data_IF_909432496439
#
_entry.id   IF_909432496439
#
_cell.length_a   1.000
_cell.length_b   1.000
_cell.length_c   1.000
_cell.angle_alpha   90.00
_cell.angle_beta   90.00
_cell.angle_gamma   90.00
#
_symmetry.space_group_name_H-M   'P 1'
#
loop_
_entity.id
_entity.type
_entity.pdbx_description
1 polymer ?
#
# COMPACT_ATOMS: atom_id res chain seq x y z
N UNK A 1 10.06 -11.31 7.14
CA UNK A 1 9.34 -10.35 6.62
C UNK A 1 9.68 -9.29 6.93
N UNK A 2 9.45 -8.86 5.07
CA UNK A 2 10.25 -7.34 5.06
C UNK A 2 8.51 -6.54 4.79
N UNK A 3 8.69 -5.42 5.02
CA UNK A 3 7.78 -4.24 4.58
C UNK A 3 8.31 -2.94 4.04
N UNK A 4 8.24 -2.61 3.27
CA UNK A 4 9.07 -1.48 2.44
C UNK A 4 8.08 0.07 2.64
N UNK A 5 8.03 1.07 2.91
CA UNK A 5 7.40 2.14 3.30
C UNK A 5 8.16 3.35 2.45
N UNK A 6 7.15 3.48 1.58
CA UNK A 6 7.91 4.47 0.27
C UNK A 6 6.83 5.67 0.27
N UNK A 7 7.51 6.88 0.24
CA UNK A 7 7.07 8.25 0.36
C UNK A 7 6.92 9.03 -0.83
N UNK A 8 6.27 9.81 -1.56
CA UNK A 8 6.87 10.02 -2.77
C UNK A 8 5.89 11.36 -2.77
N UNK A 9 6.58 12.36 -3.46
CA UNK A 9 5.89 13.40 -3.72
C UNK A 9 4.60 13.56 -5.09
N UNK A 10 5.08 12.79 -6.19
CA UNK A 10 3.67 12.23 -7.31
C UNK A 10 3.67 10.90 -7.59
N UNK A 11 2.65 10.36 -8.19
CA UNK A 11 2.58 9.01 -8.23
C UNK A 11 4.07 8.30 -9.12
N UNK A 12 3.95 9.06 -9.82
CA UNK A 12 5.22 8.00 -11.04
C UNK A 12 6.25 7.83 -10.12
N UNK A 13 6.27 8.24 -9.17
CA UNK A 13 7.40 8.28 -7.82
C UNK A 13 7.52 6.71 -7.57
N UNK A 14 6.52 6.12 -7.12
CA UNK A 14 5.66 5.02 -6.80
C UNK A 14 6.17 3.84 -8.05
N UNK A 15 5.81 2.45 -7.68
CA UNK A 15 6.38 1.22 -8.20
C UNK A 15 5.53 1.25 -9.63
N UNK A 16 5.43 1.18 -10.76
CA UNK A 16 4.35 0.86 -11.62
C UNK A 16 4.08 -0.43 -12.53
N UNK A 17 4.63 -1.47 -11.33
CA UNK A 17 4.81 -2.68 -12.13
C UNK A 17 3.62 -3.34 -12.02
N UNK A 18 3.46 -4.14 -12.97
CA UNK A 18 2.35 -5.12 -13.55
C UNK A 18 1.86 -5.51 -12.00
N UNK A 19 0.97 -5.61 -11.49
CA UNK A 19 0.71 -5.85 -10.24
C UNK A 19 -0.50 -6.89 -10.38
N UNK A 20 -0.54 -7.97 -10.16
CA UNK A 20 -2.24 -8.99 -10.13
C UNK A 20 -3.10 -8.66 -9.17
N UNK A 21 -4.42 -9.05 -9.66
CA UNK A 21 -5.59 -9.22 -8.42
C UNK A 21 -5.35 -7.37 -8.30
N UNK A 22 -5.35 -6.54 -9.09
CA UNK A 22 -5.81 -5.63 -8.71
C UNK A 22 -7.25 -4.94 -7.70
N UNK A 23 -7.20 -4.15 -7.06
CA UNK A 23 -8.21 -4.43 -6.54
C UNK A 23 -8.66 -2.61 -5.50
N UNK A 24 -9.56 -1.99 -5.49
CA UNK A 24 -10.24 -0.53 -5.02
C UNK A 24 -10.41 -1.19 -3.18
N UNK A 25 -9.70 -0.34 -2.34
CA UNK A 25 -10.90 -0.45 -0.78
C UNK A 25 -10.30 0.41 -0.39
N UNK A 26 -11.54 1.05 0.23
CA UNK A 26 -11.47 2.07 1.22
C UNK A 26 -11.34 0.67 3.04
N UNK A 27 -10.15 2.22 3.43
CA UNK A 27 -10.11 1.80 4.69
C UNK A 27 -9.78 2.74 5.58
N UNK A 28 -10.57 2.53 6.63
CA UNK A 28 -10.75 3.54 7.70
C UNK A 28 -9.58 3.61 8.71
N UNK A 29 -8.97 4.88 8.85
CA UNK A 29 -7.68 4.78 9.39
C UNK A 29 -7.86 5.59 10.65
N UNK A 30 -7.29 5.98 11.73
CA UNK A 30 -7.78 6.69 12.75
C UNK A 30 -7.52 7.65 12.54
N UNK A 31 -7.59 8.46 11.56
CA UNK A 31 -7.78 10.46 11.21
C UNK A 31 -8.67 10.26 10.00
N UNK A 32 -9.28 9.21 9.12
CA UNK A 32 -9.89 9.17 7.90
C UNK A 32 -9.89 8.00 7.59
N UNK A 33 -10.70 8.44 6.16
CA UNK A 33 -10.81 7.25 5.12
C UNK A 33 -10.38 7.02 4.08
N UNK A 34 -9.38 6.60 3.54
CA UNK A 34 -8.25 6.26 2.18
C UNK A 34 -9.03 5.47 1.07
N UNK A 35 -8.73 5.65 0.21
CA UNK A 35 -8.98 5.08 -1.01
C UNK A 35 -7.86 4.34 -1.34
N UNK A 36 -7.22 3.09 -1.15
CA UNK A 36 -6.03 2.18 -1.38
C UNK A 36 -6.22 1.59 -2.72
N UNK A 37 -5.38 1.51 -3.51
CA UNK A 37 -5.14 0.18 -4.71
C UNK A 37 -4.46 -0.90 -4.17
N UNK A 38 -4.64 -2.19 -3.93
CA UNK A 38 -4.14 -3.04 -3.57
C UNK A 38 -3.86 -3.88 -4.88
N UNK A 39 -2.86 -4.70 -5.18
CA UNK A 39 -2.04 -6.21 -5.94
C UNK A 39 -1.09 -6.57 -5.43
N UNK A 40 -0.63 -7.30 -5.98
CA UNK A 40 0.29 -8.28 -5.66
C UNK A 40 1.29 -8.78 -7.08
N UNK A 41 2.29 -8.97 -6.54
CA UNK A 41 3.79 -9.31 -7.51
C UNK A 41 4.01 -10.78 -7.00
N UNK A 42 4.38 -11.48 -7.76
CA UNK A 42 5.01 -12.87 -7.92
C UNK A 42 6.42 -12.76 -7.82
N UNK A 43 7.34 -13.15 -7.14
CA UNK A 43 8.20 -13.06 -7.37
C UNK A 43 9.59 -14.44 -6.78
N UNK A 44 10.01 -14.89 -7.64
CA UNK A 44 10.83 -16.19 -6.80
C UNK A 44 9.76 -17.22 -5.89
N UNK A 45 8.54 -17.43 -6.63
CA UNK A 45 7.59 -17.99 -6.05
C UNK A 45 7.11 -17.64 -4.73
N UNK A 46 7.58 -16.65 -4.53
CA UNK A 46 7.07 -15.42 -3.32
C UNK A 46 6.06 -14.39 -4.24
N UNK A 47 4.90 -14.58 -3.04
CA UNK A 47 3.90 -13.00 -3.21
C UNK A 47 4.36 -11.85 -2.56
N UNK A 48 4.24 -11.01 -3.33
CA UNK A 48 4.92 -9.45 -2.32
C UNK A 48 3.10 -8.44 -2.55
N UNK A 49 2.82 -8.65 -1.15
CA UNK A 49 1.82 -7.45 -1.66
C UNK A 49 2.28 -6.29 -1.70
N UNK A 50 1.08 -4.99 -2.58
CA UNK A 50 1.33 -3.86 -2.85
C UNK A 50 -0.02 -2.92 -2.45
N UNK A 51 0.37 -1.79 -1.86
CA UNK A 51 -0.75 -1.32 -1.63
C UNK A 51 -0.43 0.19 -2.05
N UNK A 52 -1.19 1.08 -2.44
CA UNK A 52 -1.00 2.57 -3.09
C UNK A 52 -2.04 3.25 -2.59
N UNK A 53 -1.73 4.53 -2.16
CA UNK A 53 -2.97 5.90 -2.02
C UNK A 53 -2.18 7.28 -1.70
N UNK A 54 -3.01 8.11 -1.97
CA UNK A 54 -2.33 9.83 -2.00
C UNK A 54 -3.70 9.63 -0.63
N UNK A 55 -2.92 10.56 0.16
CA UNK A 55 -3.18 11.16 1.39
C UNK A 55 -2.91 12.57 1.32
N UNK A 56 -4.24 13.53 1.58
CA UNK A 56 -3.40 15.19 1.25
C UNK A 56 -2.55 15.44 -0.13
N UNK A 57 -1.54 15.73 -0.14
CA UNK A 57 -0.66 15.98 -1.59
C UNK A 57 0.80 14.87 -1.68
N UNK A 58 0.32 13.91 -1.21
CA UNK A 58 1.51 12.86 -0.80
C UNK A 58 0.95 11.74 -1.30
N UNK A 59 1.95 10.93 -2.04
CA UNK A 59 1.35 9.49 -2.46
C UNK A 59 2.67 8.78 -1.68
N UNK A 60 1.97 7.70 -0.80
CA UNK A 60 2.09 6.32 -0.30
C UNK A 60 2.11 4.69 -1.11
N UNK A 61 3.20 4.20 -0.72
CA UNK A 61 3.06 2.86 -0.94
C UNK A 61 3.50 2.13 0.01
N UNK A 62 2.72 1.00 0.66
CA UNK A 62 3.72 0.20 1.53
C UNK A 62 3.59 -1.40 0.59
N UNK A 63 4.83 -1.90 1.05
CA UNK A 63 4.82 -3.82 0.18
C UNK A 63 5.54 -4.54 1.01
N UNK A 64 5.25 -5.79 0.92
CA UNK A 64 6.01 -6.83 1.59
C UNK A 64 5.78 -7.84 1.49
N UNK A 65 6.40 -9.06 2.09
CA UNK A 65 5.98 -10.06 2.00
C UNK A 65 5.07 -10.59 3.13
N UNK A 66 3.75 -9.88 3.05
CA UNK A 66 3.16 -10.24 4.28
C UNK A 66 2.08 -11.35 3.40
N UNK A 67 0.78 -11.17 4.24
CA UNK A 67 -0.56 -11.64 3.85
C UNK A 67 -1.26 -10.20 3.33
N UNK A 68 -2.72 -10.36 2.82
CA UNK A 68 -2.99 -9.36 2.21
C UNK A 68 -3.96 -8.45 4.01
N UNK A 69 -4.37 -9.45 4.33
CA UNK A 69 -5.02 -8.57 5.94
C UNK A 69 -4.26 -8.63 7.16
N UNK A 70 -2.79 -8.68 7.06
CA UNK A 70 -1.72 -8.01 7.58
C UNK A 70 -1.53 -7.02 7.21
N UNK A 71 -1.46 -6.94 5.52
CA UNK A 71 -1.10 -5.76 4.93
C UNK A 71 -2.21 -4.89 5.38
N UNK A 72 -3.64 -5.07 5.19
CA UNK A 72 -4.70 -4.02 5.29
C UNK A 72 -4.77 -3.67 6.99
N UNK A 73 -4.55 -4.53 7.94
CA UNK A 73 -4.25 -4.25 9.15
C UNK A 73 -3.38 -3.14 9.33
N UNK A 74 -2.56 -3.31 8.97
CA UNK A 74 -1.52 -2.21 9.01
C UNK A 74 -1.81 -0.32 8.53
N UNK A 75 -2.46 -0.85 7.35
CA UNK A 75 -3.07 0.45 7.12
C UNK A 75 -3.91 0.66 7.75
N UNK A 76 -4.87 0.17 8.44
CA UNK A 76 -6.09 0.90 8.92
C UNK A 76 -5.31 1.24 10.29
N UNK A 77 -4.22 1.11 10.89
CA UNK A 77 -3.62 1.50 12.46
C UNK A 77 -2.60 2.26 12.08
N UNK A 78 -2.40 2.71 10.80
CA UNK A 78 -1.60 4.35 10.18
C UNK A 78 -1.86 5.44 11.03
N UNK A 79 -1.00 6.09 11.38
CA UNK A 79 -1.32 7.62 11.89
C UNK A 79 -0.44 8.44 10.93
N UNK A 80 -0.82 9.35 10.61
CA UNK A 80 -0.16 10.48 9.06
C UNK A 80 0.21 11.92 10.52
N UNK A 81 1.47 11.83 10.92
CA UNK A 81 1.75 13.05 11.94
C UNK A 81 2.45 13.97 11.25
N UNK A 82 1.84 14.99 11.22
CA UNK A 82 1.64 16.13 10.13
C UNK A 82 2.29 16.93 11.13
#
# INVERSE_FOLDING_TARGET
HFVYFHLAANEKELSQGDWKDKEKVQIETLDDVIDVEMGSVSENNEENYYAKWKYKDSYYQLSGQIEKEELMKILSEMQYNL
#
